data_IF_546364263513
#
_entry.id   IF_546364263513
#
_cell.length_a   1.000
_cell.length_b   1.000
_cell.length_c   1.000
_cell.angle_alpha   90.00
_cell.angle_beta   90.00
_cell.angle_gamma   90.00
#
_symmetry.space_group_name_H-M   'P 1'
#
loop_
_entity.id
_entity.type
_entity.pdbx_description
1 polymer ?
#
# COMPACT_ATOMS: atom_id res chain seq x y z
N UNK A 1 20.72 12.08 -13.46
CA UNK A 1 19.67 12.55 -12.71
C UNK A 1 18.13 12.08 -13.30
N UNK A 2 18.21 10.81 -13.66
CA UNK A 2 16.52 10.30 -14.01
C UNK A 2 16.54 8.77 -13.24
N UNK A 3 17.02 8.50 -12.00
CA UNK A 3 16.87 7.86 -11.39
C UNK A 3 15.36 7.58 -10.62
N UNK A 4 14.13 8.37 -10.33
CA UNK A 4 13.56 8.35 -9.43
C UNK A 4 11.80 8.13 -10.39
N UNK A 5 12.29 7.59 -11.24
CA UNK A 5 10.63 7.30 -11.74
C UNK A 5 10.13 6.37 -11.80
N UNK A 6 10.68 5.01 -11.56
CA UNK A 6 10.00 3.80 -11.50
C UNK A 6 10.24 3.00 -10.38
N UNK A 7 10.45 3.97 -9.07
CA UNK A 7 10.68 3.51 -7.93
C UNK A 7 9.27 3.16 -7.38
N UNK A 8 8.90 1.51 -6.53
CA UNK A 8 7.93 1.69 -5.70
C UNK A 8 7.14 2.27 -4.95
N UNK A 9 7.07 3.34 -4.73
CA UNK A 9 6.40 4.91 -3.41
C UNK A 9 5.89 5.03 -4.87
N UNK A 10 5.86 5.43 -5.67
CA UNK A 10 4.91 5.90 -6.97
C UNK A 10 3.44 4.78 -7.07
N UNK A 11 3.71 3.74 -6.77
CA UNK A 11 2.79 2.74 -6.88
C UNK A 11 1.60 2.63 -5.66
N UNK A 12 2.54 2.36 -4.69
CA UNK A 12 1.49 2.28 -3.69
C UNK A 12 0.90 4.07 -3.64
N UNK A 13 1.39 4.98 -3.78
CA UNK A 13 0.73 6.14 -3.70
C UNK A 13 -0.23 6.37 -3.84
N UNK A 14 -0.95 5.30 -5.29
CA UNK A 14 -2.23 5.24 -5.50
C UNK A 14 -3.42 5.03 -4.69
N UNK A 15 -3.08 4.04 -3.49
CA UNK A 15 -3.83 4.21 -2.06
C UNK A 15 -4.15 5.34 -1.54
N UNK A 16 -3.05 5.96 -1.46
CA UNK A 16 -3.01 7.08 -0.66
C UNK A 16 -3.67 8.57 -1.49
N UNK A 17 -3.90 8.62 -2.35
CA UNK A 17 -4.61 10.03 -3.24
C UNK A 17 -5.55 9.58 -3.08
N UNK A 18 -6.67 10.89 -2.44
CA UNK A 18 -8.35 10.67 -3.08
C UNK A 18 -8.48 11.24 -4.25
N UNK A 19 -7.61 11.00 -5.48
CA UNK A 19 -8.48 11.33 -6.38
C UNK A 19 -9.23 10.22 -7.62
N UNK A 20 -10.16 10.72 -8.23
CA UNK A 20 -11.24 8.94 -8.94
C UNK A 20 -10.57 8.83 -9.89
N UNK A 21 -8.97 9.38 -10.18
CA UNK A 21 -8.90 9.30 -11.74
C UNK A 21 -7.38 9.46 -11.52
N UNK A 22 -6.13 8.14 -11.30
CA UNK A 22 -4.74 8.53 -11.53
C UNK A 22 -4.17 7.65 -12.45
N UNK A 23 -3.52 8.86 -12.76
CA UNK A 23 -2.72 8.21 -14.09
C UNK A 23 -1.19 7.71 -13.89
N UNK A 24 -1.18 6.32 -14.26
CA UNK A 24 0.04 5.81 -13.58
C UNK A 24 1.26 5.96 -15.06
N UNK A 25 2.09 6.70 -14.73
CA UNK A 25 3.24 7.14 -15.79
C UNK A 25 3.95 6.14 -15.98
N UNK A 26 4.20 5.62 -16.79
CA UNK A 26 4.31 4.43 -17.58
C UNK A 26 4.58 4.10 -18.97
N UNK A 27 4.81 3.62 -19.99
CA UNK A 27 4.58 2.75 -21.15
C UNK A 27 4.29 1.37 -20.81
N UNK A 28 3.48 1.04 -21.58
CA UNK A 28 2.69 -0.06 -22.32
C UNK A 28 3.59 -1.51 -21.75
N UNK A 29 4.82 -1.48 -22.62
CA UNK A 29 5.74 -2.31 -21.89
C UNK A 29 6.64 -2.60 -21.02
N UNK A 30 6.60 -1.64 -20.05
CA UNK A 30 7.06 -1.91 -18.88
C UNK A 30 5.84 -2.38 -18.03
N UNK A 31 4.59 -1.78 -18.14
CA UNK A 31 3.83 -2.85 -17.63
C UNK A 31 3.40 -4.12 -17.76
N UNK A 32 3.94 -4.78 -19.07
CA UNK A 32 3.74 -5.93 -19.03
C UNK A 32 4.90 -6.81 -18.88
N UNK A 33 6.02 -6.11 -18.36
CA UNK A 33 7.43 -6.73 -17.38
C UNK A 33 7.09 -6.57 -16.36
N UNK A 34 6.06 -5.90 -15.73
CA UNK A 34 5.93 -5.63 -14.17
C UNK A 34 4.63 -6.34 -14.06
N UNK A 35 4.11 -7.63 -14.55
CA UNK A 35 2.79 -7.76 -14.84
C UNK A 35 2.29 -8.20 -13.37
N UNK A 36 2.74 -8.35 -12.49
CA UNK A 36 2.13 -9.03 -10.87
C UNK A 36 2.12 -7.21 -10.14
N UNK A 37 3.10 -6.70 -10.29
CA UNK A 37 2.45 -5.16 -9.60
C UNK A 37 1.14 -4.57 -10.14
N UNK A 38 1.28 -4.80 -11.55
CA UNK A 38 0.23 -3.99 -12.70
C UNK A 38 -1.23 -5.00 -11.97
N UNK A 39 -1.59 -6.05 -12.17
CA UNK A 39 -2.48 -6.91 -11.74
C UNK A 39 -3.07 -6.33 -10.20
N UNK A 40 -1.72 -6.03 -9.17
CA UNK A 40 -2.43 -5.09 -7.60
C UNK A 40 -2.99 -4.09 -7.87
N UNK A 41 -2.11 -3.80 -9.19
CA UNK A 41 -2.53 -1.88 -8.96
C UNK A 41 -4.20 -2.06 -9.85
N UNK A 42 -4.78 -2.83 -10.64
CA UNK A 42 -5.69 -3.06 -11.42
C UNK A 42 -6.82 -3.76 -10.45
N UNK A 43 -6.70 -3.85 -9.22
CA UNK A 43 -7.61 -4.72 -8.37
C UNK A 43 -8.34 -3.06 -7.52
N UNK A 44 -7.42 -1.87 -7.58
CA UNK A 44 -7.68 -0.87 -6.66
C UNK A 44 -8.55 0.19 -7.26
N UNK A 45 -9.77 0.28 -6.36
CA UNK A 45 -10.80 1.31 -6.96
C UNK A 45 -10.48 2.50 -7.29
N UNK A 46 -10.99 3.88 -8.15
CA UNK A 46 -10.86 4.97 -8.25
C UNK A 46 -11.89 5.40 -7.84
N UNK A 47 -12.57 5.37 -6.51
CA UNK A 47 -13.89 5.97 -6.10
C UNK A 47 -13.83 4.89 -4.85
N UNK A 48 -13.44 6.13 -3.41
CA UNK A 48 -13.83 4.92 -2.77
C UNK A 48 -15.24 4.86 -1.43
N UNK A 49 -15.81 4.36 -0.88
CA UNK A 49 -17.04 4.58 0.13
C UNK A 49 -16.73 5.39 1.31
N UNK A 50 -15.37 5.27 1.67
CA UNK A 50 -14.97 5.72 3.25
C UNK A 50 -13.80 5.91 3.18
N UNK A 51 -13.11 6.49 3.72
CA UNK A 51 -11.99 7.07 4.20
C UNK A 51 -11.45 6.96 6.09
N UNK A 52 -9.90 6.42 6.03
CA UNK A 52 -9.81 6.27 7.61
C UNK A 52 -8.51 6.56 7.69
N UNK A 53 -8.15 7.65 8.51
CA UNK A 53 -7.07 8.21 8.92
C UNK A 53 -6.32 7.51 9.96
N UNK A 54 -5.03 6.62 9.78
CA UNK A 54 -4.52 4.95 10.51
C UNK A 54 -3.35 6.38 11.75
N UNK A 55 -2.70 6.56 10.50
CA UNK A 55 -1.28 7.25 11.13
C UNK A 55 -0.60 8.29 9.95
N UNK A 56 -0.24 9.52 11.16
CA UNK A 56 0.67 10.33 10.20
C UNK A 56 1.33 11.26 10.73
N UNK A 57 2.39 11.70 9.68
CA UNK A 57 3.01 13.08 10.61
C UNK A 57 3.74 13.81 9.07
N UNK A 58 3.63 15.17 8.94
CA UNK A 58 3.45 15.85 7.71
C UNK A 58 5.10 15.86 7.60
N UNK A 59 5.07 15.79 6.43
CA UNK A 59 6.55 15.93 6.06
C UNK A 59 7.45 14.22 6.22
N UNK A 60 6.92 13.59 6.95
CA UNK A 60 7.21 11.85 7.45
C UNK A 60 7.08 11.10 6.71
N UNK A 61 5.72 10.56 6.94
CA UNK A 61 5.08 9.60 6.63
C UNK A 61 3.51 9.80 6.79
N UNK A 62 2.92 9.04 6.20
CA UNK A 62 1.24 8.77 6.25
C UNK A 62 0.99 7.45 6.16
N UNK A 63 -0.51 7.43 6.92
CA UNK A 63 -0.47 5.97 6.41
C UNK A 63 -2.63 5.84 6.59
N UNK A 64 -2.88 5.73 5.67
CA UNK A 64 -4.50 5.48 5.45
C UNK A 64 -5.54 4.23 5.10
N UNK A 65 -6.63 3.73 5.32
CA UNK A 65 -7.02 2.74 4.93
C UNK A 65 -8.76 3.52 4.41
N UNK A 66 -9.09 2.84 3.30
CA UNK A 66 -10.05 3.07 2.70
C UNK A 66 -10.98 1.99 2.17
N UNK A 67 -12.21 2.16 2.23
CA UNK A 67 -13.56 1.27 1.91
C UNK A 67 -13.74 1.24 0.26
N UNK A 68 -13.98 -0.08 -0.31
CA UNK A 68 -14.97 0.00 -1.58
C UNK A 68 -15.56 -1.13 -1.27
N UNK A 69 -17.25 -1.23 -1.41
CA UNK A 69 -17.89 -2.32 -0.72
C UNK A 69 -17.08 -3.13 0.23
N UNK A 70 -17.12 -4.37 0.51
CA UNK A 70 -16.94 -5.24 1.34
C UNK A 70 -15.03 -5.25 1.47
N UNK A 71 -14.38 -4.52 0.72
CA UNK A 71 -13.12 -4.54 0.86
C UNK A 71 -12.32 -3.18 1.49
N UNK A 72 -11.01 -3.06 1.99
CA UNK A 72 -10.40 -2.11 2.37
C UNK A 72 -9.27 -2.24 1.69
N UNK A 73 -8.79 -0.96 1.68
CA UNK A 73 -7.12 -0.74 0.64
C UNK A 73 -6.40 0.14 1.66
N UNK A 74 -5.28 -0.58 2.51
CA UNK A 74 -4.46 0.19 3.15
C UNK A 74 -3.33 0.71 2.86
N UNK A 75 -2.91 1.90 2.69
CA UNK A 75 -1.28 2.29 2.03
C UNK A 75 -0.99 3.07 2.84
N UNK A 76 0.51 3.09 2.94
CA UNK A 76 1.37 3.49 3.64
C UNK A 76 3.06 3.75 2.73
N UNK A 77 3.23 5.33 3.45
CA UNK A 77 4.89 5.75 2.73
C UNK A 77 5.34 6.23 3.75
N UNK A 78 6.48 6.40 3.45
CA UNK A 78 7.54 6.97 4.28
C UNK A 78 8.42 8.08 3.50
N UNK A 79 9.30 9.37 4.04
CA UNK A 79 10.03 9.75 3.39
C UNK A 79 11.30 8.91 3.07
N UNK A 80 12.61 9.65 3.39
CA UNK A 80 13.50 9.12 2.91
C UNK A 80 14.34 8.43 3.76
N UNK A 81 13.75 8.26 5.66
CA UNK A 81 13.55 8.00 6.42
C UNK A 81 13.22 6.61 6.27
N UNK A 82 14.20 5.16 6.77
CA UNK A 82 13.46 4.01 7.33
C UNK A 82 12.51 4.06 8.26
N UNK A 83 11.25 3.72 8.73
CA UNK A 83 10.85 3.75 9.59
C UNK A 83 9.46 2.65 9.83
N UNK A 84 9.52 1.81 11.03
CA UNK A 84 8.74 1.25 11.66
C UNK A 84 7.33 2.03 12.06
N UNK A 85 6.10 1.80 11.57
CA UNK A 85 4.61 2.18 12.45
C UNK A 85 3.85 0.74 12.70
N UNK A 86 2.85 1.21 13.56
CA UNK A 86 2.17 0.87 14.21
C UNK A 86 0.92 0.87 13.36
N UNK A 87 0.09 -0.16 12.71
CA UNK A 87 -0.97 0.42 12.45
C UNK A 87 -2.13 -0.29 12.71
N UNK A 88 -3.05 0.14 13.11
CA UNK A 88 -4.74 0.03 14.63
C UNK A 88 -5.58 -0.55 13.44
N UNK A 89 -6.06 -2.06 13.36
CA UNK A 89 -6.87 -2.36 12.76
C UNK A 89 -8.67 -2.10 13.23
N UNK A 90 -8.52 -1.76 14.21
CA UNK A 90 -9.87 -1.52 14.69
C UNK A 90 -11.07 -0.83 13.80
N UNK A 91 -10.78 -0.29 12.87
CA UNK A 91 -11.66 0.14 11.41
C UNK A 91 -12.06 -1.50 10.89
N UNK A 92 -12.18 -2.19 11.22
CA UNK A 92 -12.15 -3.30 10.75
C UNK A 92 -13.17 -3.87 11.51
N UNK A 93 -14.67 -4.26 10.63
CA UNK A 93 -15.72 -4.98 11.42
C UNK A 93 -15.27 -6.84 12.25
N UNK A 94 -15.76 -6.56 13.20
CA UNK A 94 -15.68 -7.82 13.76
C UNK A 94 -15.02 -9.21 13.03
N UNK A 95 -14.46 -10.35 13.08
CA UNK A 95 -14.12 -11.53 12.47
C UNK A 95 -12.92 -11.42 11.78
N UNK A 96 -12.69 -12.81 10.68
CA UNK A 96 -10.68 -12.79 10.61
C UNK A 96 -11.27 -11.89 9.05
N UNK A 97 -10.51 -11.51 8.66
CA UNK A 97 -9.33 -10.67 6.99
C UNK A 97 -8.67 -11.61 6.92
N UNK A 98 -8.77 -11.56 5.75
CA UNK A 98 -7.38 -11.56 4.62
C UNK A 98 -6.93 -10.89 4.08
N UNK A 99 -5.65 -10.41 4.10
CA UNK A 99 -4.34 -9.45 4.15
C UNK A 99 -3.83 -10.20 2.48
N UNK A 100 -3.88 -9.50 1.67
CA UNK A 100 -2.31 -9.28 0.35
C UNK A 100 -2.23 -8.38 0.85
N UNK A 101 -1.11 -8.32 0.86
CA UNK A 101 0.22 -7.29 1.44
C UNK A 101 1.59 -7.43 0.80
N UNK A 102 1.51 -6.23 0.11
CA UNK A 102 2.31 -5.97 -0.92
C UNK A 102 3.91 -4.43 0.19
N UNK A 103 4.42 -4.99 -0.05
CA UNK A 103 5.93 -4.14 0.87
C UNK A 103 6.97 -4.43 0.42
N UNK A 104 7.90 -3.63 0.87
CA UNK A 104 9.32 -3.24 0.44
C UNK A 104 9.95 -4.95 0.92
N UNK A 105 11.17 -5.20 -0.19
CA UNK A 105 11.86 -6.46 0.06
C UNK A 105 13.12 -5.44 0.84
N UNK A 106 13.98 -6.67 1.14
CA UNK A 106 15.21 -6.60 1.69
C UNK A 106 16.20 -5.32 1.45
N UNK A 107 16.27 -5.01 -0.06
CA UNK A 107 17.24 -4.31 -0.60
C UNK A 107 16.21 -3.24 -1.27
N UNK A 108 15.14 -2.93 -0.88
CA UNK A 108 14.22 -1.63 -1.46
C UNK A 108 14.86 0.07 -1.38
N UNK A 109 16.33 0.06 -0.60
CA UNK A 109 16.54 0.75 0.06
C UNK A 109 17.56 1.26 -1.12
N UNK A 110 17.88 -0.05 -1.74
CA UNK A 110 18.83 0.51 -3.09
C UNK A 110 18.08 -0.19 -5.01
N UNK A 111 17.05 -0.93 -4.44
CA UNK A 111 16.57 -1.20 -6.14
C UNK A 111 14.68 -1.30 -5.07
N UNK A 112 14.38 -0.38 -6.39
CA UNK A 112 12.95 -0.03 -6.38
C UNK A 112 12.27 -1.37 -6.80
N UNK A 113 13.05 -2.02 -7.40
CA UNK A 113 12.10 -3.43 -7.78
C UNK A 113 12.10 -4.52 -6.54
N UNK A 114 12.54 -4.46 -5.52
CA UNK A 114 12.59 -5.52 -4.47
C UNK A 114 11.21 -5.21 -3.65
N UNK A 115 10.59 -6.38 -3.90
CA UNK A 115 9.40 -6.10 -3.28
C UNK A 115 8.90 -7.29 -2.66
N UNK A 116 7.90 -7.67 -1.69
CA UNK A 116 7.21 -8.82 -1.65
C UNK A 116 6.17 -8.88 -1.41
N UNK A 117 5.25 -10.10 -1.95
CA UNK A 117 3.79 -9.80 -1.42
C UNK A 117 3.82 -11.02 -0.27
N UNK A 118 2.96 -11.31 0.06
CA UNK A 118 2.72 -11.96 1.44
C UNK A 118 0.91 -11.94 1.37
N UNK A 119 0.30 -13.36 1.58
CA UNK A 119 -0.90 -13.41 2.53
C UNK A 119 -0.83 -13.84 4.05
N UNK A 120 -1.51 -12.65 4.92
CA UNK A 120 -1.34 -12.65 6.06
C UNK A 120 -3.31 -12.57 6.88
N UNK A 121 -3.40 -13.46 8.05
CA UNK A 121 -4.67 -13.00 8.39
C UNK A 121 -4.80 -11.83 9.49
N UNK A 122 -5.98 -11.58 9.41
CA UNK A 122 -5.61 -9.95 10.45
C UNK A 122 -7.09 -10.08 11.28
N UNK A 123 -6.79 -10.14 12.45
CA UNK A 123 -7.76 -9.84 13.19
C UNK A 123 -8.35 -8.73 13.64
N UNK A 124 -9.75 -7.48 13.47
CA UNK A 124 -10.20 -6.79 13.81
C UNK A 124 -9.37 -6.24 15.55
N UNK A 125 -9.13 -5.04 15.34
CA UNK A 125 -8.72 -4.58 16.63
C UNK A 125 -7.20 -4.84 17.02
N UNK A 126 -6.27 -5.56 16.28
CA UNK A 126 -5.29 -5.85 16.40
C UNK A 126 -4.09 -4.75 15.71
N UNK A 127 -2.95 -4.60 15.97
CA UNK A 127 -1.92 -3.54 15.88
C UNK A 127 -1.16 -4.58 15.15
N UNK A 128 -1.02 -4.07 14.22
CA UNK A 128 0.28 -5.14 13.26
C UNK A 128 1.55 -3.83 12.59
N UNK A 129 2.48 -4.36 13.08
CA UNK A 129 4.09 -3.47 12.74
C UNK A 129 4.65 -3.64 11.62
N UNK A 130 4.48 -2.54 10.99
CA UNK A 130 4.55 -2.28 9.13
C UNK A 130 6.21 -1.50 8.79
N UNK A 131 7.08 -2.38 8.61
CA UNK A 131 8.64 -1.70 8.19
C UNK A 131 8.49 -1.22 6.89
N UNK A 132 8.83 0.20 6.39
CA UNK A 132 8.94 0.94 5.59
C UNK A 132 10.54 0.96 4.92
N UNK A 133 10.93 1.18 3.94
CA UNK A 133 12.64 1.69 3.60
C UNK A 133 12.39 2.79 3.90
N UNK A 134 13.80 3.62 3.30
CA UNK A 134 13.61 4.79 3.26
C UNK A 134 13.06 5.08 1.35
N UNK A 135 12.15 6.16 1.60
CA UNK A 135 11.17 6.30 0.39
C UNK A 135 10.61 5.16 0.13
N UNK A 136 10.15 4.33 0.67
CA UNK A 136 9.76 3.47 0.43
C UNK A 136 8.27 3.45 1.15
N UNK A 137 7.05 2.16 0.82
CA UNK A 137 6.11 1.95 1.35
C UNK A 137 5.64 0.35 1.75
N UNK A 138 4.17 0.57 2.51
CA UNK A 138 3.40 -0.75 2.32
C UNK A 138 1.74 -0.74 1.74
N UNK A 139 1.05 -1.51 0.98
CA UNK A 139 -0.22 -1.75 0.96
C UNK A 139 -0.43 -2.89 1.23
N UNK A 140 -2.01 -2.73 1.30
CA UNK A 140 -2.66 -4.24 1.92
C UNK A 140 -4.13 -4.39 0.97
N UNK A 141 -4.60 -4.97 -0.02
CA UNK A 141 -5.87 -5.60 -0.02
C UNK A 141 -6.21 -6.11 0.82
N UNK A 142 -7.42 -5.83 1.55
CA UNK A 142 -8.11 -6.93 2.59
C UNK A 142 -9.67 -7.31 2.36
N UNK A 143 -9.75 -8.54 2.41
CA UNK A 143 -11.11 -9.43 2.22
C UNK A 143 -11.33 -9.95 3.29
N UNK A 144 -12.70 -9.87 3.93
CA UNK A 144 -13.31 -10.42 4.76
C UNK A 144 -13.21 -12.24 4.31
N UNK A 145 -12.62 -13.02 5.55
CA UNK A 145 -13.07 -14.44 5.15
C UNK A 145 -14.23 -14.75 5.81
N UNK A 146 -15.18 -15.57 5.00
CA UNK A 146 -16.00 -15.65 5.32
C UNK A 146 -16.46 -17.36 5.68
#
# INVERSE_FOLDING_TARGET
>A
LHRCLHSFPTRRSSDLFEAPLVMIADSPNNYRKEQETTDYIAQLPTVFDETVSLAGKVGEYAAVARRKGDKWYVGAITNWDKREISLDFSFLSQGLWKAEIFKDGINADRNGNDYKIEEQNIVSGKKLKVTMAPGGGWSAIISRIN
#
